data_IF_915070864854
#
_entry.id   IF_915070864854
#
_cell.length_a   1.000
_cell.length_b   1.000
_cell.length_c   1.000
_cell.angle_alpha   90.00
_cell.angle_beta   90.00
_cell.angle_gamma   90.00
#
_symmetry.space_group_name_H-M   'P 1'
#
loop_
_entity.id
_entity.type
_entity.pdbx_description
1 polymer ?
#
# COMPACT_ATOMS: atom_id res chain seq x y z
N UNK A 1 52.58 22.72 -15.02
CA UNK A 1 51.54 23.38 -15.20
C UNK A 1 50.90 21.73 -15.04
N UNK A 2 50.14 21.64 -13.37
CA UNK A 2 49.06 21.98 -13.33
C UNK A 2 47.55 21.25 -13.93
N UNK A 3 46.93 20.63 -13.20
CA UNK A 3 46.58 20.08 -11.87
C UNK A 3 45.90 18.70 -11.95
N UNK A 4 46.40 17.85 -10.22
CA UNK A 4 45.43 17.32 -9.61
C UNK A 4 44.43 18.17 -9.33
N UNK A 5 43.30 16.71 -9.33
CA UNK A 5 42.02 17.37 -8.37
C UNK A 5 41.26 15.99 -8.25
N UNK A 6 41.73 15.40 -7.20
CA UNK A 6 40.92 15.02 -6.07
C UNK A 6 40.18 13.60 -6.31
N UNK A 7 40.99 12.62 -5.71
CA UNK A 7 40.46 11.62 -4.35
C UNK A 7 39.48 11.95 -4.23
N UNK A 8 38.05 11.43 -4.93
CA UNK A 8 36.99 11.80 -3.52
C UNK A 8 36.30 10.46 -2.89
N UNK A 9 37.10 10.21 -1.72
CA UNK A 9 37.00 10.14 -0.63
C UNK A 9 35.53 8.64 -0.02
N UNK A 10 36.17 7.90 0.80
CA UNK A 10 35.64 6.49 1.08
C UNK A 10 34.10 6.65 1.85
N UNK A 11 33.75 7.39 2.01
CA UNK A 11 32.49 7.80 2.86
C UNK A 11 31.07 7.61 2.54
N UNK A 12 31.14 6.53 2.16
CA UNK A 12 29.18 5.73 2.13
C UNK A 12 29.03 5.55 3.18
N UNK A 13 28.49 6.49 3.79
CA UNK A 13 27.28 6.37 4.66
C UNK A 13 26.00 6.68 3.73
N UNK A 14 25.89 5.51 3.11
CA UNK A 14 24.46 5.31 3.00
C UNK A 14 23.20 5.35 4.01
N UNK A 15 22.45 6.71 3.21
CA UNK A 15 21.48 7.28 3.90
C UNK A 15 20.31 6.30 3.34
N UNK A 16 20.21 5.07 3.49
CA UNK A 16 19.26 4.32 3.04
C UNK A 16 17.62 4.14 3.69
N UNK A 17 17.74 5.81 3.96
CA UNK A 17 16.48 6.10 4.24
C UNK A 17 15.44 7.04 3.73
N UNK A 18 16.00 7.13 2.22
CA UNK A 18 15.31 8.10 1.49
C UNK A 18 14.50 7.53 0.34
N UNK A 19 14.88 6.20 0.10
CA UNK A 19 14.50 5.09 -0.47
C UNK A 19 12.75 4.34 -0.68
N UNK A 20 12.79 4.50 1.29
CA UNK A 20 12.05 3.75 1.61
C UNK A 20 10.63 5.19 1.82
N UNK A 21 11.23 6.29 2.02
CA UNK A 21 10.03 7.96 2.52
C UNK A 21 9.48 7.93 1.64
N UNK A 22 10.10 8.43 0.01
CA UNK A 22 9.49 9.12 -0.95
C UNK A 22 8.12 8.33 -1.68
N UNK A 23 8.14 7.04 -1.80
CA UNK A 23 7.49 6.10 -2.49
C UNK A 23 6.05 4.85 -2.45
N UNK A 24 6.15 4.57 -0.56
CA UNK A 24 5.52 3.71 -0.57
C UNK A 24 4.79 4.54 0.92
N UNK A 25 4.89 5.88 1.51
CA UNK A 25 4.96 6.27 2.76
C UNK A 25 3.23 6.31 2.84
N UNK A 26 2.06 6.60 1.96
CA UNK A 26 1.18 7.10 2.09
C UNK A 26 0.26 5.97 2.57
N UNK A 27 0.38 4.48 2.26
CA UNK A 27 -0.73 3.13 2.56
C UNK A 27 -0.20 3.16 4.44
N UNK A 28 1.51 3.46 4.40
CA UNK A 28 1.54 2.92 5.54
C UNK A 28 0.76 4.31 6.87
N UNK A 29 0.52 5.75 6.13
CA UNK A 29 0.01 6.20 6.68
C UNK A 29 -1.25 6.66 7.16
N UNK A 30 -1.73 5.72 5.91
CA UNK A 30 -3.63 5.46 6.02
C UNK A 30 -3.96 4.68 7.32
N UNK A 31 -2.63 3.64 7.12
CA UNK A 31 -2.95 2.40 8.55
C UNK A 31 -2.76 3.04 9.62
N UNK A 32 -1.53 3.83 10.08
CA UNK A 32 -1.49 4.69 11.07
C UNK A 32 -2.50 5.57 11.72
N UNK A 33 -2.65 6.50 10.58
CA UNK A 33 -3.89 7.75 10.82
C UNK A 33 -5.42 7.15 11.15
N UNK A 34 -5.56 5.61 10.20
CA UNK A 34 -6.95 5.19 10.63
C UNK A 34 -6.56 4.74 12.22
N UNK A 35 -5.73 4.08 12.31
CA UNK A 35 -5.94 3.52 13.77
C UNK A 35 -6.09 4.55 14.91
N UNK A 36 -5.20 5.74 14.74
CA UNK A 36 -5.49 7.27 15.60
C UNK A 36 -6.87 7.73 15.21
N UNK A 37 -7.58 8.08 14.31
CA UNK A 37 -8.43 8.04 14.41
C UNK A 37 -9.99 7.31 14.92
N UNK A 38 -9.52 5.62 14.61
CA UNK A 38 -10.50 5.10 15.41
C UNK A 38 -10.46 4.95 16.37
N UNK A 39 -9.35 5.13 17.03
CA UNK A 39 -9.24 5.10 18.65
C UNK A 39 -9.49 6.79 19.46
N UNK A 40 -9.71 7.57 18.55
CA UNK A 40 -10.28 8.83 18.82
C UNK A 40 -11.50 8.48 19.00
N UNK A 41 -12.29 8.05 17.77
CA UNK A 41 -13.74 7.76 17.97
C UNK A 41 -14.18 6.95 18.96
N UNK A 42 -13.55 6.25 19.58
CA UNK A 42 -13.91 5.39 20.26
C UNK A 42 -13.70 4.07 20.19
N UNK A 43 -13.42 3.45 19.35
CA UNK A 43 -12.68 2.33 18.67
C UNK A 43 -12.07 1.27 19.24
N UNK A 44 -11.81 0.23 19.45
CA UNK A 44 -11.25 -0.86 20.77
C UNK A 44 -10.54 -1.48 19.30
N UNK A 45 -9.16 -1.43 19.57
CA UNK A 45 -8.13 -1.94 18.90
C UNK A 45 -8.23 -3.46 19.07
N UNK A 46 -8.72 -4.17 20.01
CA UNK A 46 -8.76 -5.39 20.02
C UNK A 46 -10.12 -6.20 18.91
N UNK A 47 -10.79 -5.36 18.80
CA UNK A 47 -11.32 -5.58 17.26
C UNK A 47 -10.88 -5.88 16.11
N UNK A 48 -9.46 -5.20 15.73
CA UNK A 48 -8.55 -5.88 14.54
C UNK A 48 -7.94 -7.05 14.43
N UNK A 49 -7.89 -7.25 15.96
CA UNK A 49 -7.40 -9.17 15.80
C UNK A 49 -8.53 -10.20 15.59
N UNK A 50 -9.65 -9.58 16.23
CA UNK A 50 -10.56 -10.47 16.08
C UNK A 50 -11.43 -10.21 14.93
N UNK A 51 -10.97 -9.80 13.72
CA UNK A 51 -11.04 -9.30 12.86
C UNK A 51 -11.07 -9.97 11.55
N UNK A 52 -11.68 -11.52 11.53
CA UNK A 52 -11.36 -12.76 10.14
C UNK A 52 -11.47 -12.00 8.67
N UNK A 53 -10.26 -11.65 8.37
CA UNK A 53 -10.87 -11.39 6.66
C UNK A 53 -10.77 -12.30 5.63
N UNK A 54 -12.20 -12.63 4.83
CA UNK A 54 -12.07 -13.88 4.08
C UNK A 54 -10.89 -14.29 3.14
N UNK A 55 -10.40 -14.94 3.28
CA UNK A 55 -9.18 -15.39 2.46
C UNK A 55 -7.72 -14.53 3.04
N UNK A 56 -7.69 -14.13 4.47
CA UNK A 56 -6.06 -13.30 4.68
C UNK A 56 -4.71 -13.45 4.69
N UNK A 57 -4.80 -15.13 4.75
CA UNK A 57 -3.62 -16.17 3.71
C UNK A 57 -3.52 -15.63 2.98
N UNK A 58 -4.31 -15.30 1.85
CA UNK A 58 -4.05 -15.15 0.22
C UNK A 58 -3.39 -13.45 -0.12
N UNK A 59 -3.90 -12.80 1.19
CA UNK A 59 -3.79 -11.30 1.16
C UNK A 59 -2.50 -11.58 1.28
N UNK A 60 -1.96 -12.01 2.38
CA UNK A 60 -0.32 -12.10 2.80
C UNK A 60 0.67 -12.66 2.18
N UNK A 61 0.33 -13.07 0.83
CA UNK A 61 0.64 -13.92 0.33
C UNK A 61 0.87 -13.14 -0.83
N UNK A 62 0.19 -12.70 -1.40
CA UNK A 62 0.18 -11.59 -2.49
C UNK A 62 0.74 -10.06 -2.27
N UNK A 63 0.94 -9.54 -0.52
CA UNK A 63 1.94 -8.59 -0.52
C UNK A 63 3.84 -9.03 -0.19
N UNK A 64 3.61 -10.51 0.45
CA UNK A 64 4.61 -11.25 0.17
C UNK A 64 5.32 -11.27 -1.28
N UNK A 65 4.91 -11.85 -2.20
CA UNK A 65 5.16 -11.45 -3.65
C UNK A 65 4.99 -10.27 -4.15
N UNK A 66 4.48 -9.05 -4.12
CA UNK A 66 4.83 -7.71 -3.91
C UNK A 66 6.10 -7.26 -4.05
N UNK A 67 6.49 -7.22 -2.40
CA UNK A 67 7.40 -6.76 -1.34
C UNK A 67 8.62 -7.78 -2.00
N UNK A 68 8.60 -8.95 -1.99
CA UNK A 68 9.37 -9.56 -2.22
C UNK A 68 10.30 -9.87 -4.03
N UNK A 69 9.19 -9.45 -4.49
CA UNK A 69 9.69 -8.60 -6.25
C UNK A 69 10.36 -7.52 -6.29
N UNK A 70 9.76 -6.52 -5.75
CA UNK A 70 10.07 -5.09 -5.47
C UNK A 70 12.08 -5.56 -4.94
N UNK A 71 12.09 -6.16 -3.86
CA UNK A 71 13.13 -6.41 -3.29
C UNK A 71 14.50 -6.89 -4.11
N UNK A 72 13.82 -8.16 -5.04
CA UNK A 72 14.76 -8.71 -5.49
C UNK A 72 14.93 -8.00 -6.62
N UNK A 73 14.33 -7.44 -7.48
CA UNK A 73 14.38 -6.10 -8.73
C UNK A 73 15.37 -5.25 -7.84
N UNK A 74 15.08 -4.58 -7.01
CA UNK A 74 15.95 -3.43 -5.95
C UNK A 74 17.78 -4.30 -5.79
N UNK A 75 17.77 -5.59 -5.89
CA UNK A 75 19.26 -6.38 -5.91
C UNK A 75 19.83 -6.56 -7.35
N UNK A 76 19.13 -5.98 -8.52
CA UNK A 76 19.35 -6.07 -9.42
C UNK A 76 19.16 -8.05 -10.05
N UNK A 77 18.30 -8.94 -9.65
CA UNK A 77 17.95 -10.05 -9.62
C UNK A 77 17.74 -10.00 -11.04
N UNK A 78 18.19 -10.85 -12.17
CA UNK A 78 18.00 -10.58 -13.66
C UNK A 78 16.82 -11.47 -13.83
N UNK A 79 16.34 -12.70 -13.64
CA UNK A 79 15.40 -13.31 -13.11
C UNK A 79 14.18 -12.71 -12.87
N UNK A 80 14.30 -11.78 -11.44
CA UNK A 80 13.18 -11.00 -10.98
C UNK A 80 13.12 -9.55 -11.99
N UNK A 81 13.85 -8.91 -12.58
CA UNK A 81 14.05 -7.88 -13.37
C UNK A 81 13.03 -8.26 -14.71
N UNK A 82 13.30 -9.30 -15.56
CA UNK A 82 13.32 -9.74 -16.38
C UNK A 82 11.68 -10.76 -16.73
N UNK A 83 11.20 -11.54 -15.36
CA UNK A 83 9.97 -11.14 -15.07
C UNK A 83 9.17 -10.67 -14.33
N UNK A 84 9.55 -9.36 -14.30
CA UNK A 84 8.93 -8.38 -13.33
C UNK A 84 7.21 -8.00 -13.11
N UNK A 85 6.85 -8.30 -14.75
CA UNK A 85 5.51 -8.13 -15.11
C UNK A 85 4.34 -8.73 -14.89
N UNK A 86 4.89 -10.38 -15.18
CA UNK A 86 4.43 -11.53 -14.59
C UNK A 86 4.61 -11.85 -13.47
N UNK A 87 5.38 -11.73 -12.88
CA UNK A 87 5.48 -11.06 -11.19
C UNK A 87 4.47 -10.63 -10.19
N UNK A 88 4.31 -8.93 -10.66
CA UNK A 88 3.17 -8.48 -10.49
C UNK A 88 1.60 -8.38 -10.44
N UNK A 89 1.52 -9.19 -12.02
CA UNK A 89 0.46 -9.44 -12.35
C UNK A 89 0.28 -10.60 -11.43
N UNK A 90 1.07 -11.55 -11.31
CA UNK A 90 0.45 -12.95 -10.42
C UNK A 90 0.12 -12.18 -8.92
N UNK A 91 1.65 -11.17 -8.86
CA UNK A 91 0.13 -10.79 -7.25
C UNK A 91 -0.80 -9.65 -6.90
N UNK A 92 -0.76 -9.19 -8.02
CA UNK A 92 -2.30 -8.32 -8.17
C UNK A 92 -3.34 -9.04 -8.40
N UNK A 93 -3.37 -10.15 -9.04
CA UNK A 93 -4.77 -11.16 -9.56
C UNK A 93 -5.03 -12.23 -7.97
N UNK A 94 -4.44 -12.27 -7.09
CA UNK A 94 -4.18 -12.87 -5.91
C UNK A 94 -5.01 -11.63 -5.18
N UNK A 95 -4.37 -10.29 -4.71
CA UNK A 95 -5.09 -9.10 -4.69
C UNK A 95 -6.44 -9.11 -5.11
N UNK A 96 -6.60 -8.61 -6.12
CA UNK A 96 -7.56 -8.88 -6.65
C UNK A 96 -8.82 -9.71 -6.39
N UNK A 97 -8.36 -10.95 -6.25
CA UNK A 97 -9.41 -12.56 -5.62
C UNK A 97 -9.77 -11.99 -4.08
N UNK A 98 -8.79 -11.35 -3.31
CA UNK A 98 -9.02 -11.26 -1.90
C UNK A 98 -10.22 -9.96 -2.05
N UNK A 99 -10.13 -9.06 -2.72
CA UNK A 99 -10.85 -7.53 -2.50
C UNK A 99 -12.25 -7.66 -3.22
N UNK A 100 -12.22 -8.50 -3.69
CA UNK A 100 -13.87 -9.40 -4.68
C UNK A 100 -14.27 -10.07 -3.91
N UNK A 101 -13.82 -10.95 -3.13
CA UNK A 101 -14.60 -11.66 -1.79
C UNK A 101 -15.02 -10.97 -0.92
N UNK A 102 -14.48 -9.41 -0.81
CA UNK A 102 -14.56 -8.70 0.38
C UNK A 102 -15.43 -7.81 -0.09
N UNK A 103 -15.87 -6.93 -1.11
CA UNK A 103 -16.73 -6.02 -2.19
C UNK A 103 -17.46 -5.76 -1.17
N UNK A 104 -18.45 -6.48 -0.42
CA UNK A 104 -19.39 -6.30 0.29
C UNK A 104 -19.49 -5.01 1.36
N UNK A 105 -18.06 -4.64 1.25
CA UNK A 105 -17.76 -3.18 2.20
C UNK A 105 -17.43 -2.38 1.83
N UNK A 106 -18.27 -1.41 1.67
CA UNK A 106 -17.94 0.05 1.23
C UNK A 106 -16.62 0.26 1.09
N UNK A 107 -15.88 0.36 2.11
CA UNK A 107 -14.57 0.71 2.82
C UNK A 107 -13.46 -0.23 1.23
N UNK A 108 -13.77 -1.22 0.59
CA UNK A 108 -12.64 -2.34 0.07
C UNK A 108 -13.11 -2.03 -1.53
N UNK A 109 -14.19 -0.71 -1.64
CA UNK A 109 -14.18 -0.46 -3.01
C UNK A 109 -13.11 0.23 -3.28
N UNK A 110 -12.88 1.61 -2.19
CA UNK A 110 -12.26 2.32 -2.13
C UNK A 110 -11.15 1.74 -2.70
N UNK A 111 -10.41 0.86 -2.23
CA UNK A 111 -9.20 0.07 -2.09
C UNK A 111 -8.83 -0.89 -3.21
N UNK A 112 -9.86 -1.17 -3.92
CA UNK A 112 -10.35 -1.78 -5.06
C UNK A 112 -10.00 -0.99 -6.10
N UNK A 113 -10.77 -0.07 -6.42
CA UNK A 113 -10.48 0.92 -7.32
C UNK A 113 -8.72 1.76 -7.40
N UNK A 114 -8.17 2.01 -6.31
CA UNK A 114 -6.94 2.91 -6.17
C UNK A 114 -6.40 1.36 -6.46
N UNK A 115 -6.49 0.15 -6.49
CA UNK A 115 -5.15 -1.36 -6.64
C UNK A 115 -5.37 -1.08 -8.51
N UNK A 116 -6.73 -0.79 -8.85
CA UNK A 116 -6.88 -1.29 -10.14
C UNK A 116 -6.89 -0.22 -11.13
N UNK A 117 -6.52 1.04 -10.35
CA UNK A 117 -5.64 2.52 -11.35
C UNK A 117 -4.32 2.09 -11.18
N UNK A 118 -3.92 1.57 -10.58
CA UNK A 118 -2.19 1.22 -10.45
C UNK A 118 -1.94 0.12 -11.10
N UNK A 119 -2.45 -0.60 -11.21
CA UNK A 119 -2.44 -2.03 -11.89
C UNK A 119 -2.78 -1.64 -13.36
N UNK A 120 -3.16 -1.06 -13.52
CA UNK A 120 -3.71 -0.40 -15.38
C UNK A 120 -2.38 0.11 -15.74
N UNK A 121 -1.82 1.10 -14.87
CA UNK A 121 -0.47 1.71 -14.98
C UNK A 121 0.52 0.92 -15.16
N UNK A 122 0.50 0.23 -14.30
CA UNK A 122 1.47 -1.11 -13.97
C UNK A 122 1.45 -2.12 -15.06
N UNK A 123 1.09 -2.53 -15.56
CA UNK A 123 0.44 -3.59 -16.68
C UNK A 123 1.04 -3.14 -18.11
N UNK A 124 0.21 -1.79 -18.43
CA UNK A 124 0.62 -1.41 -19.76
C UNK A 124 1.63 -0.75 -19.95
N UNK A 125 2.64 -0.38 -18.61
CA UNK A 125 4.24 0.05 -19.03
C UNK A 125 5.18 -0.62 -18.79
N UNK A 126 4.64 -2.01 -18.62
CA UNK A 126 5.80 -3.25 -19.01
C UNK A 126 6.33 -3.37 -17.65
N UNK A 127 5.29 -3.52 -16.57
CA UNK A 127 5.43 -3.71 -15.40
C UNK A 127 6.47 -2.74 -13.97
N UNK A 128 6.75 -1.75 -15.08
CA UNK A 128 7.10 -0.04 -14.26
C UNK A 128 5.79 0.51 -13.88
N UNK A 129 6.30 1.09 -12.81
CA UNK A 129 5.20 2.68 -12.46
C UNK A 129 5.45 3.96 -13.00
N UNK A 130 4.95 4.68 -13.81
CA UNK A 130 5.25 5.46 -14.13
C UNK A 130 5.31 6.71 -12.99
N UNK A 131 6.42 7.03 -13.00
CA UNK A 131 7.00 8.23 -12.17
C UNK A 131 7.31 9.91 -12.31
N UNK A 132 7.35 11.12 -12.26
CA UNK A 132 7.56 12.69 -12.21
C UNK A 132 8.80 12.91 -12.05
N UNK A 133 9.90 12.64 -12.64
CA UNK A 133 11.14 12.54 -12.56
C UNK A 133 11.80 13.93 -12.17
N UNK A 134 10.86 14.93 -12.49
CA UNK A 134 11.04 16.76 -12.29
C UNK A 134 10.75 16.95 -10.68
N UNK A 135 9.57 16.16 -10.22
CA UNK A 135 8.93 15.95 -8.62
C UNK A 135 10.09 15.81 -8.22
N UNK A 136 11.17 14.72 -8.50
CA UNK A 136 12.25 13.33 -7.34
C UNK A 136 13.47 14.71 -6.99
N UNK A 137 13.42 15.32 -8.12
CA UNK A 137 14.63 16.57 -8.35
C UNK A 137 13.92 17.37 -7.84
N UNK A 138 12.90 18.13 -7.44
CA UNK A 138 12.18 19.43 -7.34
C UNK A 138 12.36 19.07 -5.46
N UNK A 139 12.05 17.83 -5.67
CA UNK A 139 12.08 17.43 -3.28
C UNK A 139 13.22 16.97 -3.42
N UNK A 140 13.93 17.31 -3.82
CA UNK A 140 15.60 16.45 -3.13
C UNK A 140 15.54 15.12 -3.11
N UNK A 141 14.78 14.29 -3.63
CA UNK A 141 14.98 12.98 -3.86
C UNK A 141 16.17 12.70 -4.57
N UNK A 142 17.61 13.23 -4.16
CA UNK A 142 18.83 13.36 -5.15
C UNK A 142 19.24 11.62 -5.34
N UNK A 143 19.20 10.69 -4.11
CA UNK A 143 19.80 9.59 -4.67
C UNK A 143 18.78 8.31 -5.23
N UNK A 144 17.46 9.05 -5.16
CA UNK A 144 15.91 8.51 -6.08
C UNK A 144 16.42 9.02 -7.74
N UNK A 145 16.93 9.87 -7.77
CA UNK A 145 17.00 10.55 -8.79
C UNK A 145 18.10 10.08 -9.58
N UNK A 146 19.23 9.75 -9.04
CA UNK A 146 21.08 9.24 -10.08
C UNK A 146 20.50 8.11 -10.13
N UNK A 147 19.85 7.30 -8.68
CA UNK A 147 19.83 5.89 -9.20
C UNK A 147 18.52 5.55 -10.35
N UNK A 148 17.82 6.29 -11.06
CA UNK A 148 16.77 6.53 -11.74
C UNK A 148 17.38 6.84 -12.95
N UNK A 149 18.47 7.78 -13.23
CA UNK A 149 19.45 8.23 -13.86
C UNK A 149 20.21 6.99 -14.74
N UNK A 150 20.89 6.43 -13.63
CA UNK A 150 21.49 4.90 -14.12
C UNK A 150 21.36 4.08 -14.55
N UNK A 151 19.89 3.64 -14.86
CA UNK A 151 18.78 2.61 -15.10
C UNK A 151 18.86 2.03 -13.72
N UNK A 152 19.28 1.71 -12.49
CA UNK A 152 19.09 0.95 -11.65
C UNK A 152 17.80 0.72 -10.93
N UNK A 153 16.53 1.31 -11.34
CA UNK A 153 15.48 1.65 -10.97
C UNK A 153 14.28 0.80 -12.30
N UNK A 154 14.25 -0.38 -12.18
CA UNK A 154 13.29 -0.71 -13.29
C UNK A 154 12.19 -0.81 -13.03
N UNK A 155 12.13 -0.73 -11.81
CA UNK A 155 10.48 -0.65 -11.32
C UNK A 155 9.98 0.71 -11.47
N UNK A 156 10.62 1.42 -12.07
CA UNK A 156 10.10 2.78 -12.54
C UNK A 156 9.92 3.45 -13.95
N UNK A 157 9.24 4.15 -14.74
CA UNK A 157 9.46 4.77 -16.18
C UNK A 157 9.43 6.04 -15.86
N UNK A 158 9.88 7.01 -16.48
CA UNK A 158 9.90 8.26 -16.62
C UNK A 158 8.01 8.58 -17.37
N UNK A 159 7.43 9.16 -16.62
CA UNK A 159 5.90 10.07 -16.84
C UNK A 159 6.03 10.33 -18.29
N UNK A 160 7.04 10.84 -19.12
CA UNK A 160 6.85 11.59 -20.13
C UNK A 160 7.27 10.24 -21.17
N UNK A 161 7.83 8.85 -21.12
CA UNK A 161 7.86 7.96 -21.18
C UNK A 161 6.87 6.94 -21.33
N UNK A 162 5.97 7.36 -20.68
CA UNK A 162 4.96 6.27 -20.19
C UNK A 162 3.85 6.30 -21.19
N UNK A 163 2.76 5.34 -21.20
CA UNK A 163 1.44 5.58 -22.07
C UNK A 163 1.06 6.75 -21.48
N UNK A 164 0.32 7.40 -22.87
CA UNK A 164 -0.10 9.12 -22.52
C UNK A 164 -1.52 8.64 -21.37
N UNK A 165 -2.15 7.82 -21.16
CA UNK A 165 -3.29 7.51 -20.33
C UNK A 165 -2.67 6.90 -19.20
N UNK A 166 -1.59 6.52 -18.77
CA UNK A 166 -1.28 6.11 -17.58
C UNK A 166 0.01 6.98 -16.99
N UNK A 167 -0.29 8.26 -17.46
CA UNK A 167 0.88 9.01 -16.84
C UNK A 167 -0.07 9.91 -16.08
N UNK A 168 -1.63 9.79 -16.28
CA UNK A 168 -2.78 10.34 -15.28
C UNK A 168 -2.48 9.30 -13.89
N UNK A 169 -2.40 8.28 -13.89
CA UNK A 169 -2.45 7.19 -13.10
C UNK A 169 -1.02 7.29 -12.27
N UNK A 170 0.12 7.64 -12.83
CA UNK A 170 1.25 7.61 -12.18
C UNK A 170 1.75 8.29 -11.11
N UNK A 171 2.80 8.70 -10.66
CA UNK A 171 3.36 9.09 -9.10
C UNK A 171 3.67 10.50 -9.58
N UNK A 172 2.93 11.21 -9.81
CA UNK A 172 2.58 12.74 -10.22
C UNK A 172 2.27 13.91 -9.08
N UNK A 173 1.74 13.48 -7.76
CA UNK A 173 0.80 14.31 -6.74
C UNK A 173 2.37 14.22 -5.66
N UNK A 174 2.40 15.36 -5.24
CA UNK A 174 3.20 15.73 -3.61
C UNK A 174 2.48 16.24 -2.69
N UNK A 175 3.19 15.68 -1.88
CA UNK A 175 2.78 16.03 -0.52
C UNK A 175 2.75 17.14 0.24
N UNK A 176 1.72 18.30 0.33
CA UNK A 176 1.92 19.83 0.92
C UNK A 176 3.27 19.79 1.48
N UNK A 177 3.75 21.57 1.62
CA UNK A 177 5.00 21.51 2.41
C UNK A 177 4.59 21.90 3.71
N UNK A 178 3.60 21.41 4.13
CA UNK A 178 2.94 21.16 5.71
C UNK A 178 3.37 19.78 6.75
N UNK A 179 3.35 19.30 5.71
CA UNK A 179 3.36 17.86 6.04
C UNK A 179 4.47 17.61 6.50
N UNK A 180 4.47 16.09 7.09
CA UNK A 180 5.98 15.78 7.93
C UNK A 180 6.50 14.98 7.33
N UNK A 181 6.21 14.20 5.95
CA UNK A 181 6.93 12.95 5.11
C UNK A 181 6.83 14.04 3.85
N UNK A 182 7.86 13.77 3.11
CA UNK A 182 7.47 14.56 1.60
C UNK A 182 7.90 12.89 1.37
N UNK A 183 6.60 13.34 0.01
CA UNK A 183 6.50 11.72 -0.74
C UNK A 183 5.89 12.19 -1.79
N UNK A 184 6.03 11.25 -3.02
CA UNK A 184 5.28 11.29 -4.46
C UNK A 184 4.18 9.71 -4.66
N UNK A 185 3.06 10.32 -5.12
CA UNK A 185 1.99 9.51 -4.97
C UNK A 185 1.44 9.17 -5.71
N UNK A 186 0.53 8.34 -6.47
CA UNK A 186 -0.13 8.86 -7.50
C UNK A 186 -1.96 8.81 -6.86
N UNK A 187 -2.83 8.87 -7.95
CA UNK A 187 -4.26 8.58 -7.52
C UNK A 187 -4.63 7.57 -7.36
N UNK A 188 -4.14 6.52 -7.63
CA UNK A 188 -4.20 5.19 -6.75
C UNK A 188 -4.24 5.43 -5.37
N UNK A 189 -2.75 5.40 -5.19
CA UNK A 189 -2.71 5.15 -3.77
C UNK A 189 -3.48 6.00 -2.69
N UNK A 190 -4.00 7.51 -3.30
CA UNK A 190 -4.74 8.21 -2.04
C UNK A 190 -5.79 7.30 -2.48
N UNK A 191 -6.48 6.70 -2.87
CA UNK A 191 -7.89 5.99 -2.71
C UNK A 191 -7.98 4.88 -1.93
N UNK A 192 -6.22 4.05 -2.32
CA UNK A 192 -6.30 2.84 -1.06
C UNK A 192 -6.08 3.33 0.02
N UNK A 193 -5.24 4.54 0.14
CA UNK A 193 -4.90 4.97 1.53
C UNK A 193 -6.15 5.26 2.43
N UNK A 194 -7.04 6.14 1.67
CA UNK A 194 -8.76 6.25 2.13
C UNK A 194 -9.66 5.03 2.39
N UNK A 195 -9.07 4.57 1.73
CA UNK A 195 -10.29 3.09 2.02
C UNK A 195 -9.49 2.15 3.04
N UNK A 196 -8.51 2.15 3.22
CA UNK A 196 -7.65 1.34 4.36
C UNK A 196 -8.20 2.49 5.77
N UNK A 197 -8.13 3.65 5.64
CA UNK A 197 -8.26 4.51 6.87
C UNK A 197 -9.46 4.40 7.41
N UNK A 198 -10.29 3.95 6.38
CA UNK A 198 -11.90 3.78 6.26
C UNK A 198 -12.48 2.70 7.10
N UNK A 199 -11.61 1.30 6.33
CA UNK A 199 -11.67 0.11 6.77
C UNK A 199 -11.22 -0.43 7.87
N UNK A 200 -10.19 0.74 8.51
CA UNK A 200 -9.69 0.06 9.85
C UNK A 200 -10.86 0.99 10.75
N UNK A 201 -10.87 2.30 10.87
CA UNK A 201 -11.97 2.45 11.69
C UNK A 201 -13.51 2.00 11.54
N UNK A 202 -13.97 1.39 10.65
CA UNK A 202 -14.83 0.58 10.33
C UNK A 202 -14.66 -0.74 11.31
N UNK A 203 -13.98 -1.19 11.12
CA UNK A 203 -13.54 -2.19 12.04
C UNK A 203 -13.41 -1.79 13.35
N UNK A 204 -12.50 -1.04 13.67
CA UNK A 204 -12.83 -0.25 15.11
C UNK A 204 -13.69 -0.36 15.92
N UNK A 205 -14.63 0.45 14.79
CA UNK A 205 -16.25 0.28 15.74
C UNK A 205 -17.27 -0.39 15.68
N UNK A 206 -17.03 -1.51 15.06
CA UNK A 206 -17.73 -2.53 15.05
C UNK A 206 -17.65 -3.41 16.82
N UNK A 207 -19.06 -2.58 17.19
CA UNK A 207 -19.65 -3.18 18.31
C UNK A 207 -19.98 -4.08 18.05
N UNK A 208 -20.07 -5.47 18.42
CA UNK A 208 -20.65 -6.66 18.66
C UNK A 208 -21.40 -7.10 19.87
N UNK A 209 -22.09 -5.73 20.06
CA UNK A 209 -23.30 -6.09 20.60
C UNK A 209 -24.58 -6.93 20.19
N UNK A 210 -24.37 -7.70 19.79
CA UNK A 210 -25.67 -8.46 18.65
C UNK A 210 -25.14 -9.97 19.20
N UNK A 211 -24.64 -10.34 20.61
CA UNK A 211 -24.60 -11.66 20.74
C UNK A 211 -25.23 -11.29 22.08
N UNK A 212 -26.65 -10.85 22.16
CA UNK A 212 -27.68 -11.28 22.78
C UNK A 212 -27.75 -12.86 22.59
N UNK A 213 -27.42 -14.03 23.31
CA UNK A 213 -27.93 -15.47 23.38
C UNK A 213 -29.01 -14.85 23.76
N UNK A 214 -30.60 -15.45 22.71
CA UNK A 214 -31.47 -15.34 23.48
C UNK A 214 -32.05 -15.77 24.56
N UNK A 215 -32.50 -14.71 25.68
CA UNK A 215 -32.60 -15.45 27.35
C UNK A 215 -33.71 -16.06 27.09
N UNK A 216 -33.18 -17.21 26.82
CA UNK A 216 -33.97 -18.66 26.69
C UNK A 216 -34.85 -18.86 28.08
N UNK A 217 -36.09 -17.57 28.32
CA UNK A 217 -36.95 -17.96 29.40
C UNK A 217 -37.68 -18.90 29.56
N UNK A 218 -36.79 -19.96 30.52
CA UNK A 218 -37.57 -20.87 31.03
C UNK A 218 -38.39 -20.96 32.04
N UNK A 219 -40.08 -20.56 31.20
CA UNK A 219 -41.26 -20.58 32.32
C UNK A 219 -41.41 -21.54 33.06
N UNK A 220 -41.32 -21.87 34.37
CA UNK A 220 -41.25 -22.88 35.34
C UNK A 220 -42.32 -22.77 35.74
N UNK A 221 -43.47 -23.36 34.92
CA UNK A 221 -44.93 -23.79 35.07
C UNK A 221 -44.90 -24.65 36.05
N UNK A 222 -44.93 -24.37 37.37
CA UNK A 222 -45.25 -24.73 38.98
C UNK A 222 -45.96 -26.44 38.76
N UNK A 223 -45.11 -26.57 40.17
CA UNK A 223 -45.04 -27.97 40.57
C UNK A 223 -46.40 -28.85 40.87
N UNK A 224 -47.50 -29.68 40.35
CA UNK A 224 -48.22 -30.00 41.06
C UNK A 224 -48.23 -31.63 40.23
N UNK A 225 -47.90 -32.65 40.63
CA UNK A 225 -47.92 -34.03 40.17
C UNK A 225 -48.99 -34.55 41.36
N UNK A 226 -49.99 -35.18 40.65
CA UNK A 226 -51.13 -35.58 41.43
C UNK A 226 -51.18 -36.90 41.29
N UNK A 227 -51.04 -37.56 42.03
CA UNK A 227 -50.83 -39.21 42.39
C UNK A 227 -51.74 -39.48 41.52
#
# INVERSE_FOLDING_TARGET
MFGEFIIQDSNRRWKKHDFSRGVCGMIFEGLILGMIIGKLRGGKIEQLGKFMFRSSFLLVFALILQIGTSILISIDNKIAVNNRTILYIISYIMLFIVLFLNLGRKSVWFIFIGAFANFIALVLNGGSMPIDVALLEKMGFENMFQSFKAGAMPNYIDINNAYSFTSYLGKKFVTPAIYPLKQIFSIGDMFISLGILIFIQGIMQTNRSRYSPGTIKFDYKDGRMRL
#
